data_IF_898137215933
#
_entry.id   IF_898137215933
#
_cell.length_a   1.000
_cell.length_b   1.000
_cell.length_c   1.000
_cell.angle_alpha   90.00
_cell.angle_beta   90.00
_cell.angle_gamma   90.00
#
_symmetry.space_group_name_H-M   'P 1'
#
loop_
_entity.id
_entity.type
_entity.pdbx_description
1 polymer ?
#
# COMPACT_ATOMS: atom_id res chain seq x y z
N UNK A 1 -5.56 -16.50 -1.41
CA UNK A 1 -4.12 -17.26 -1.14
C UNK A 1 -3.52 -15.44 -1.77
N UNK A 2 -2.69 -15.31 -0.99
CA UNK A 2 -2.04 -13.72 -1.14
C UNK A 2 -1.61 -13.91 -2.24
N UNK A 3 -1.04 -12.87 -3.15
CA UNK A 3 0.25 -12.99 -4.30
C UNK A 3 1.26 -12.76 -4.01
N UNK A 4 1.99 -13.45 -4.81
CA UNK A 4 3.37 -14.49 -4.42
C UNK A 4 4.70 -13.39 -5.54
N UNK A 5 5.80 -13.23 -5.33
CA UNK A 5 6.80 -12.51 -5.85
C UNK A 5 6.79 -13.88 -7.23
N UNK A 6 7.06 -12.42 -8.29
CA UNK A 6 7.07 -13.52 -9.39
C UNK A 6 5.55 -12.96 -10.10
N UNK A 7 4.43 -12.98 -9.34
CA UNK A 7 3.61 -12.98 -10.16
C UNK A 7 3.10 -11.38 -11.07
N UNK A 8 2.02 -11.13 -11.66
CA UNK A 8 1.64 -10.21 -12.18
C UNK A 8 0.60 -9.18 -11.11
N UNK A 9 0.76 -7.79 -10.61
CA UNK A 9 0.22 -7.49 -9.58
C UNK A 9 -1.03 -7.21 -10.16
N UNK A 10 -2.19 -7.65 -9.49
CA UNK A 10 -3.83 -7.35 -9.73
C UNK A 10 -3.87 -5.65 -10.21
N UNK A 11 -4.22 -5.52 -10.86
CA UNK A 11 -4.52 -4.32 -11.65
C UNK A 11 -6.09 -3.72 -10.55
N UNK A 12 -6.00 -2.55 -10.58
CA UNK A 12 -7.41 -1.28 -9.39
C UNK A 12 -7.08 -0.32 -10.11
N UNK A 13 -8.46 0.46 -9.81
CA UNK A 13 -8.40 1.97 -10.00
C UNK A 13 -9.01 2.16 -8.76
N UNK A 14 -8.75 2.95 -7.75
CA UNK A 14 -9.21 3.50 -6.39
C UNK A 14 -9.35 5.51 -6.34
N UNK A 15 -9.97 5.65 -5.65
CA UNK A 15 -10.46 7.06 -5.71
C UNK A 15 -9.39 7.21 -4.38
N UNK A 16 -8.47 8.53 -4.67
CA UNK A 16 -7.69 9.17 -3.51
C UNK A 16 -8.45 10.14 -2.86
N UNK A 17 -7.91 10.86 -1.39
CA UNK A 17 -8.81 11.73 -0.83
C UNK A 17 -9.51 13.12 -1.58
N UNK A 18 -8.85 13.21 -2.91
CA UNK A 18 -9.31 14.65 -3.53
C UNK A 18 -10.22 14.16 -4.64
N UNK A 19 -11.24 13.13 -4.92
CA UNK A 19 -11.84 12.10 -5.33
C UNK A 19 -11.10 11.97 -7.08
N UNK A 20 -9.88 11.79 -6.90
CA UNK A 20 -9.28 11.30 -8.60
C UNK A 20 -9.48 10.15 -8.61
N UNK A 21 -9.45 9.24 -9.65
CA UNK A 21 -8.92 7.86 -9.76
C UNK A 21 -7.49 7.90 -9.96
N UNK A 22 -7.30 6.85 -9.24
CA UNK A 22 -5.67 6.24 -9.16
C UNK A 22 -5.93 4.84 -9.73
N UNK A 23 -4.67 4.73 -10.86
CA UNK A 23 -4.80 3.20 -10.89
C UNK A 23 -3.67 3.25 -10.90
N UNK A 24 -3.11 1.74 -10.53
CA UNK A 24 -1.74 0.86 -10.41
C UNK A 24 -1.11 1.00 -12.04
N UNK A 25 -1.69 0.53 -12.91
CA UNK A 25 -0.72 0.10 -14.14
C UNK A 25 -0.76 1.54 -14.50
N UNK A 26 -0.61 2.85 -14.40
CA UNK A 26 -0.52 3.75 -14.70
C UNK A 26 0.91 4.25 -14.60
N UNK A 27 1.57 3.28 -13.59
CA UNK A 27 2.88 3.69 -12.28
C UNK A 27 3.68 2.78 -13.75
N UNK A 28 3.70 1.99 -14.51
CA UNK A 28 3.85 1.21 -15.33
C UNK A 28 4.91 1.71 -16.46
N UNK A 29 6.04 1.55 -16.38
CA UNK A 29 7.16 2.22 -17.00
C UNK A 29 7.56 3.27 -16.57
N UNK A 30 7.30 3.99 -15.17
CA UNK A 30 7.56 4.96 -14.20
C UNK A 30 7.97 4.66 -13.55
N UNK A 31 7.45 3.94 -12.46
CA UNK A 31 8.01 4.37 -11.45
C UNK A 31 7.07 2.64 -10.74
N UNK A 32 7.90 1.91 -9.51
CA UNK A 32 8.43 1.17 -9.07
C UNK A 32 6.73 1.59 -7.86
N UNK A 33 6.07 0.62 -7.39
CA UNK A 33 5.21 1.20 -6.26
C UNK A 33 5.29 -0.05 -4.97
N UNK A 34 4.99 0.70 -3.92
CA UNK A 34 5.15 0.10 -2.65
C UNK A 34 3.60 0.39 -2.34
N UNK A 35 2.95 -1.08 -2.11
CA UNK A 35 1.24 -0.91 -1.61
C UNK A 35 1.84 -1.36 -0.49
N UNK A 36 0.81 -0.61 0.31
CA UNK A 36 0.77 -1.06 1.68
C UNK A 36 -0.49 -0.97 1.95
N UNK A 37 -1.27 -2.36 2.54
CA UNK A 37 -2.77 -2.45 3.04
C UNK A 37 -2.58 -2.89 4.55
N UNK A 38 -3.31 -1.82 4.64
CA UNK A 38 -3.35 -1.21 6.25
C UNK A 38 -4.94 -1.77 6.77
N UNK A 39 -5.10 -1.90 8.03
CA UNK A 39 -6.50 -2.64 8.73
C UNK A 39 -7.18 -1.21 8.53
N UNK A 40 -6.66 0.01 9.70
CA UNK A 40 -8.25 1.01 9.58
C UNK A 40 -6.92 2.17 9.54
N UNK A 41 -8.10 3.52 8.92
CA UNK A 41 -7.30 5.08 9.56
C UNK A 41 -6.99 5.06 10.99
N UNK A 42 -6.50 5.92 11.63
CA UNK A 42 -6.79 6.42 13.27
C UNK A 42 -6.49 4.84 13.93
N UNK A 43 -6.06 4.13 13.34
CA UNK A 43 -5.33 2.76 14.37
C UNK A 43 -4.34 3.43 15.00
N UNK A 44 -4.02 2.59 16.02
CA UNK A 44 -2.75 3.03 17.07
C UNK A 44 -1.34 2.25 15.86
N UNK A 45 -1.51 0.81 15.58
CA UNK A 45 -0.57 0.21 15.01
C UNK A 45 -0.35 0.81 13.35
N UNK A 46 -1.43 1.59 12.96
CA UNK A 46 -1.48 1.98 11.57
C UNK A 46 -0.90 3.17 11.51
N UNK A 47 -1.19 4.42 12.20
CA UNK A 47 -0.96 5.21 12.70
C UNK A 47 1.09 5.23 12.72
N UNK A 48 1.39 4.38 13.59
CA UNK A 48 2.82 3.76 14.00
C UNK A 48 3.53 3.65 12.49
N UNK A 49 3.13 2.83 11.62
CA UNK A 49 3.01 2.36 10.38
C UNK A 49 3.43 3.30 8.96
N UNK A 50 2.60 3.70 9.26
CA UNK A 50 2.45 4.83 8.03
C UNK A 50 3.24 6.43 8.45
N UNK A 51 3.74 6.43 10.00
CA UNK A 51 4.10 7.43 10.28
C UNK A 51 5.56 7.20 9.84
N UNK A 52 6.15 6.33 10.22
CA UNK A 52 7.34 5.59 9.94
C UNK A 52 7.96 5.78 8.63
N UNK A 53 6.62 5.16 7.48
CA UNK A 53 7.31 4.78 6.17
C UNK A 53 6.76 6.86 5.54
N UNK A 54 6.35 7.23 6.30
CA UNK A 54 6.37 8.83 6.10
C UNK A 54 7.45 9.77 6.33
N UNK A 55 8.49 8.94 6.98
CA UNK A 55 9.89 9.60 7.77
C UNK A 55 10.43 8.98 6.66
N UNK A 56 10.63 8.00 6.17
CA UNK A 56 11.73 7.71 4.66
C UNK A 56 11.39 8.09 3.80
N UNK A 57 10.30 8.82 3.17
CA UNK A 57 10.08 9.92 1.87
C UNK A 57 11.13 9.79 1.18
N UNK A 58 12.35 9.98 1.47
CA UNK A 58 13.34 10.32 0.78
C UNK A 58 14.03 9.19 0.33
N UNK A 59 14.29 7.95 0.81
CA UNK A 59 14.30 6.43 0.69
C UNK A 59 14.07 5.89 -0.38
N UNK A 60 12.47 5.98 -0.60
CA UNK A 60 11.36 5.39 -1.54
C UNK A 60 11.49 6.50 -2.59
N UNK A 61 11.29 7.51 -2.31
CA UNK A 61 12.29 8.38 -3.55
C UNK A 61 13.35 8.18 -4.49
N UNK A 62 14.28 8.04 -3.56
CA UNK A 62 15.83 7.33 -4.53
C UNK A 62 15.55 5.81 -5.16
N UNK A 63 14.75 5.10 -4.54
CA UNK A 63 14.24 3.71 -5.46
C UNK A 63 13.28 3.77 -6.29
N UNK A 64 12.87 5.33 -6.47
CA UNK A 64 12.00 5.57 -7.91
C UNK A 64 10.78 5.00 -7.66
N UNK A 65 10.42 4.81 -6.18
CA UNK A 65 8.50 4.44 -6.04
C UNK A 65 8.17 5.47 -5.43
N UNK A 66 6.62 4.63 -5.73
CA UNK A 66 5.01 5.63 -5.13
C UNK A 66 4.64 5.24 -4.00
N UNK A 67 5.17 5.10 -2.84
CA UNK A 67 4.35 4.43 -1.54
C UNK A 67 2.56 4.86 -1.82
N UNK A 68 2.23 3.88 -1.87
CA UNK A 68 0.47 3.96 -1.88
C UNK A 68 -0.23 2.96 -0.73
N UNK A 69 -0.92 3.40 0.22
CA UNK A 69 -1.58 2.93 1.47
C UNK A 69 -3.34 2.72 0.38
N UNK A 70 -3.79 1.53 1.10
CA UNK A 70 -4.93 1.24 0.92
C UNK A 70 -5.64 -0.02 2.46
N UNK A 71 -6.90 0.97 2.31
CA UNK A 71 -7.15 0.62 3.22
C UNK A 71 -9.18 0.81 2.63
N UNK A 72 -9.91 -0.03 3.62
CA UNK A 72 -11.49 -0.08 3.81
C UNK A 72 -12.13 1.49 3.67
N UNK A 73 -11.36 2.18 4.23
CA UNK A 73 -11.77 3.34 4.74
C UNK A 73 -12.21 4.17 3.51
N UNK A 74 -13.07 5.03 3.83
CA UNK A 74 -13.44 6.10 3.20
C UNK A 74 -12.56 7.32 2.42
N UNK A 75 -12.64 7.77 1.21
CA UNK A 75 -11.77 8.76 1.10
C UNK A 75 -11.44 9.80 1.92
N UNK A 76 -12.53 10.42 2.66
CA UNK A 76 -12.64 11.44 3.78
C UNK A 76 -11.63 10.90 4.61
N UNK A 77 -11.94 9.81 5.40
CA UNK A 77 -11.79 9.88 6.30
C UNK A 77 -9.85 9.57 6.12
N UNK A 78 -9.30 8.70 5.07
CA UNK A 78 -8.18 8.92 4.89
C UNK A 78 -7.57 10.15 4.09
N UNK A 79 -8.12 11.17 3.78
CA UNK A 79 -7.74 12.31 3.60
C UNK A 79 -7.59 13.28 4.94
N UNK A 80 -8.30 12.99 6.14
CA UNK A 80 -7.99 13.15 7.30
C UNK A 80 -6.88 13.09 7.51
N UNK A 81 -6.62 11.36 7.79
CA UNK A 81 -5.65 10.67 8.71
C UNK A 81 -4.48 11.26 8.19
N UNK A 82 -4.04 11.15 6.55
CA UNK A 82 -3.06 11.33 6.00
C UNK A 82 -2.72 13.17 6.37
N UNK A 83 -3.97 14.12 6.85
CA UNK A 83 -3.39 15.14 6.84
C UNK A 83 -2.75 15.28 8.24
N UNK A 84 -3.28 14.86 8.96
CA UNK A 84 -2.67 14.60 10.71
C UNK A 84 -1.07 13.37 10.81
N UNK A 85 -0.84 12.62 10.01
CA UNK A 85 0.20 12.22 9.83
C UNK A 85 1.40 12.99 8.93
N UNK A 86 0.81 14.10 8.41
CA UNK A 86 1.59 14.58 7.26
C UNK A 86 2.16 14.12 6.13
N UNK A 87 1.80 13.18 5.37
CA UNK A 87 2.18 12.54 4.51
C UNK A 87 1.96 13.16 3.39
N UNK A 88 2.72 13.50 2.68
CA UNK A 88 2.90 14.28 1.42
C UNK A 88 3.15 13.57 0.30
N UNK A 89 3.90 12.63 0.41
CA UNK A 89 4.70 11.88 -1.10
C UNK A 89 3.81 10.06 -1.15
N UNK A 90 3.43 10.05 0.03
CA UNK A 90 2.34 8.81 0.02
C UNK A 90 1.28 9.70 -0.31
N UNK A 91 0.45 8.53 -0.92
CA UNK A 91 -1.41 8.74 -1.81
C UNK A 91 -1.75 7.31 -0.70
N UNK A 92 -2.67 7.63 -0.22
CA UNK A 92 -3.87 6.68 0.31
C UNK A 92 -4.65 6.81 -0.50
N UNK A 93 -5.45 5.20 -0.46
CA UNK A 93 -6.27 4.99 -1.63
C UNK A 93 -7.61 4.25 -1.02
N UNK A 94 -9.08 5.02 -1.21
CA UNK A 94 -10.12 4.08 -0.89
C UNK A 94 -10.67 3.00 -1.42
N UNK A 95 -10.10 1.25 -0.42
CA UNK A 95 -11.06 0.19 -1.07
C UNK A 95 -12.37 0.54 -0.56
N UNK A 96 -13.40 0.99 -0.90
CA UNK A 96 -14.40 1.54 0.22
C UNK A 96 -15.82 0.85 -0.67
N UNK A 97 -15.50 0.73 -2.09
CA UNK A 97 -16.81 0.08 -2.70
C UNK A 97 -16.06 0.08 -4.43
N UNK A 98 -16.99 -1.45 -4.56
CA UNK A 98 -17.21 -2.35 -3.37
C UNK A 98 -16.28 -2.79 -1.83
N UNK A 99 -16.66 -2.94 -1.18
CA UNK A 99 -15.50 -2.61 0.01
C UNK A 99 -14.94 -3.84 0.02
N UNK A 100 -13.55 -3.46 0.35
CA UNK A 100 -12.51 -4.72 -0.03
C UNK A 100 -12.33 -5.26 -0.96
N UNK A 101 -12.57 -5.13 -2.05
CA UNK A 101 -12.64 -5.69 -3.27
C UNK A 101 -11.04 -5.74 -3.72
N UNK A 102 -10.23 -4.77 -3.61
CA UNK A 102 -8.81 -4.80 -3.99
C UNK A 102 -7.77 -5.69 -2.87
N UNK A 103 -8.71 -5.18 -1.70
CA UNK A 103 -7.19 -6.17 -0.94
C UNK A 103 -7.96 -7.94 -1.00
N UNK A 104 -9.42 -8.20 -1.45
CA UNK A 104 -9.54 -9.50 -1.74
C UNK A 104 -9.09 -10.16 -2.84
N UNK A 105 -8.84 -9.38 -4.13
CA UNK A 105 -7.70 -9.21 -5.39
C UNK A 105 -6.66 -10.07 -4.76
N UNK A 106 -5.58 -9.19 -3.84
CA UNK A 106 -4.70 -9.46 -3.29
C UNK A 106 -4.50 -10.59 -2.11
N UNK A 107 -5.77 -11.13 -2.05
CA UNK A 107 -5.73 -12.07 -0.73
C UNK A 107 -5.24 -11.98 0.74
N UNK A 108 -5.74 -10.85 0.84
CA UNK A 108 -5.52 -10.08 2.34
C UNK A 108 -6.69 -9.68 3.19
N UNK A 109 -7.47 -9.51 2.24
CA UNK A 109 -9.07 -9.08 3.29
C UNK A 109 -9.40 -10.04 4.18
N UNK A 110 -9.99 -9.40 5.11
CA UNK A 110 -10.57 -10.47 7.09
C UNK A 110 -12.00 -10.26 6.72
N UNK A 111 -11.97 -11.57 6.18
CA UNK A 111 -13.81 -11.75 6.16
C UNK A 111 -14.18 -11.49 7.48
N UNK A 112 -13.61 -11.94 8.68
CA UNK A 112 -14.33 -11.95 10.19
C UNK A 112 -14.22 -10.78 10.58
N UNK A 113 -13.12 -9.68 10.37
CA UNK A 113 -13.00 -8.36 10.54
C UNK A 113 -13.47 -7.37 9.98
N UNK A 114 -14.07 -7.78 8.57
CA UNK A 114 -14.38 -6.63 7.28
C UNK A 114 -13.43 -5.80 7.18
N UNK A 115 -11.98 -6.09 6.79
CA UNK A 115 -11.56 -4.86 6.92
C UNK A 115 -9.69 -5.59 6.10
N UNK A 116 -8.97 -5.01 5.65
CA UNK A 116 -7.62 -5.45 5.26
C UNK A 116 -6.47 -5.63 6.25
N UNK A 117 -6.04 -6.92 6.25
CA UNK A 117 -5.39 -7.82 7.23
C UNK A 117 -3.83 -6.21 6.34
N UNK A 118 -3.20 -6.68 7.36
CA UNK A 118 -1.62 -5.66 7.18
C UNK A 118 -0.49 -6.70 6.43
N UNK A 119 -0.13 -5.73 5.17
CA UNK A 119 0.03 -6.68 3.60
C UNK A 119 1.02 -5.49 3.02
N UNK A 120 2.23 -5.69 2.47
CA UNK A 120 3.17 -5.11 1.71
C UNK A 120 3.36 -5.45 0.45
N UNK A 121 3.32 -5.26 -0.58
CA UNK A 121 4.06 -5.17 -1.71
C UNK A 121 4.64 -4.51 -2.92
N UNK A 122 5.88 -4.77 -2.82
CA UNK A 122 7.10 -4.51 -3.92
C UNK A 122 6.32 -4.57 -5.36
N UNK A 123 6.20 -3.56 -6.33
CA UNK A 123 5.92 -4.24 -7.59
C UNK A 123 6.65 -3.66 -8.40
N UNK A 124 7.26 -3.68 -9.17
CA UNK A 124 8.39 -3.03 -10.19
C UNK A 124 7.18 -2.69 -11.55
N UNK A 125 8.49 -1.90 -12.35
CA UNK A 125 8.05 -0.80 -13.29
C UNK A 125 7.34 -2.06 -14.29
N UNK A 126 7.63 -3.26 -14.36
CA UNK A 126 6.88 -3.92 -15.23
C UNK A 126 5.45 -4.46 -15.13
N UNK A 127 5.02 -4.59 -13.49
CA UNK A 127 3.81 -4.96 -12.85
C UNK A 127 4.00 -6.64 -12.44
N UNK A 128 5.19 -6.20 -12.02
CA UNK A 128 5.40 -8.19 -11.54
C UNK A 128 5.87 -7.57 -10.01
N UNK A 129 5.26 -8.52 -9.12
CA UNK A 129 5.60 -8.33 -7.72
C UNK A 129 7.11 -8.83 -7.29
N UNK A 130 7.69 -7.90 -6.42
CA UNK A 130 8.63 -8.38 -6.19
C UNK A 130 9.66 -8.30 -5.08
N UNK A 131 8.64 -8.33 -3.75
CA UNK A 131 8.72 -8.21 -2.57
C UNK A 131 7.10 -8.54 -1.65
N UNK A 132 7.06 -9.30 -1.16
CA UNK A 132 6.07 -9.64 -0.30
C UNK A 132 6.22 -9.97 1.20
N UNK A 133 5.54 -8.61 1.93
CA UNK A 133 5.61 -8.88 3.70
C UNK A 133 4.54 -8.91 4.38
N UNK A 134 3.64 -10.01 4.95
CA UNK A 134 2.67 -10.30 5.53
C UNK A 134 2.84 -10.50 6.73
N UNK A 135 1.82 -10.32 7.39
CA UNK A 135 2.08 -10.16 8.91
C UNK A 135 1.01 -11.49 9.52
N UNK A 136 1.29 -11.83 10.67
CA UNK A 136 0.16 -12.61 11.09
C UNK A 136 -0.85 -12.21 12.47
N UNK A 137 -0.44 -11.13 12.88
CA UNK A 137 -1.40 -10.49 13.19
C UNK A 137 -1.39 -8.65 13.20
N UNK A 138 -2.45 -7.67 13.00
CA UNK A 138 -2.44 -6.55 12.70
C UNK A 138 -1.60 -5.58 13.78
N UNK A 139 -1.12 -5.85 14.95
CA UNK A 139 -0.10 -5.34 15.53
C UNK A 139 1.19 -5.61 15.32
N UNK A 140 1.30 -6.81 14.41
CA UNK A 140 3.08 -6.53 13.60
C UNK A 140 3.07 -6.00 12.28
N UNK A 141 4.02 -4.66 12.85
CA UNK A 141 4.63 -3.55 11.97
C UNK A 141 5.84 -4.55 11.08
N UNK A 142 5.58 -4.52 9.98
CA UNK A 142 7.34 -5.15 9.13
C UNK A 142 7.82 -3.89 9.27
N UNK A 143 9.07 -4.21 9.30
CA UNK A 143 10.70 -3.64 8.99
C UNK A 143 10.87 -3.21 7.41
N UNK A 144 11.06 -1.95 7.48
CA UNK A 144 10.82 -1.00 5.88
C UNK A 144 12.34 -1.61 5.26
N UNK A 145 13.01 -2.20 5.88
CA UNK A 145 14.43 -2.57 5.02
C UNK A 145 14.00 -3.97 4.23
N UNK A 146 13.22 -4.24 4.40
CA UNK A 146 12.98 -5.51 3.57
C UNK A 146 11.89 -4.58 2.35
N UNK A 147 11.13 -3.87 2.23
CA UNK A 147 10.34 -2.80 1.10
C UNK A 147 11.70 -2.58 0.64
N UNK A 148 12.95 -1.80 1.27
CA UNK A 148 14.27 -1.06 0.52
C UNK A 148 14.79 -2.58 -0.13
N UNK A 149 15.23 -3.43 0.71
CA UNK A 149 15.74 -4.57 -0.33
C UNK A 149 14.93 -5.27 -1.04
N UNK A 150 14.30 -5.27 -1.55
CA UNK A 150 12.95 -5.39 -2.96
C UNK A 150 12.99 -4.53 -3.60
N UNK A 151 12.78 -2.94 -3.28
CA UNK A 151 12.98 -1.71 -4.25
C UNK A 151 14.02 -1.99 -4.95
N UNK A 152 15.46 -2.51 -4.03
CA UNK A 152 16.55 -2.45 -4.67
C UNK A 152 17.18 -3.84 -5.84
N UNK A 153 16.05 -4.90 -5.96
CA UNK A 153 16.29 -5.51 -6.79
C UNK A 153 15.36 -5.51 -8.06
N UNK A 154 14.18 -4.51 -7.35
CA UNK A 154 13.57 -4.07 -9.14
C UNK A 154 14.61 -3.39 -9.73
N UNK A 155 14.17 -4.04 -11.42
CA UNK A 155 14.77 -3.52 -12.69
C UNK A 155 14.68 -1.79 -13.17
N UNK A 156 15.87 -1.35 -13.20
CA UNK A 156 16.05 0.19 -13.51
C UNK A 156 14.75 0.36 -14.99
#
# INVERSE_FOLDING_TARGET
MAVEVGQEAPDFTLKNPDNEEVTLSSFRGRKNVVLVFYPAAFSGFCTTQLTQIGSEASRYAAGDAQVIGVSVDSRHSQGKFAQELGLTEAVLLADFEPKGATSRAYGVYLDKLGISGRATFVIDKAGIVQGVSLTDSPADIPDQDDYFAALAACPV
#
